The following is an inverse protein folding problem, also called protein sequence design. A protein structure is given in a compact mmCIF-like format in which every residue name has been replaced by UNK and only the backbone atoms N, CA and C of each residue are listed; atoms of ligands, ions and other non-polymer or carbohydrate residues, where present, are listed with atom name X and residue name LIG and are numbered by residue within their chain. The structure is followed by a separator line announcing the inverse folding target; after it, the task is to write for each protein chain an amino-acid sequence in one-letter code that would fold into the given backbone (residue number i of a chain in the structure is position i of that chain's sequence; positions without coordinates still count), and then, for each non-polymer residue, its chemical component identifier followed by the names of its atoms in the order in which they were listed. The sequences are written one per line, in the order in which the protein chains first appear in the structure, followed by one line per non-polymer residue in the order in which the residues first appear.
data_IF_143529094882
#
_entry.id   IF_143529094882
#
_cell.length_a   1.000
_cell.length_b   1.000
_cell.length_c   1.000
_cell.angle_alpha   90.00
_cell.angle_beta   90.00
_cell.angle_gamma   90.00
#
_symmetry.space_group_name_H-M   'P 1'
#
loop_
_entity.id
_entity.type
_entity.pdbx_description
1 polymer ?
#
# COMPACT_ATOMS: atom_id res chain seq x y z
N UNK A 1 -3.52 6.83 -17.06
CA UNK A 1 -3.10 6.35 -15.23
C UNK A 1 -2.58 7.95 -14.80
N UNK A 2 -1.87 8.13 -15.00
CA UNK A 2 -1.65 9.91 -14.58
C UNK A 2 -2.66 10.39 -14.05
N UNK A 3 -3.29 11.31 -14.74
CA UNK A 3 -4.31 12.21 -14.80
C UNK A 3 -5.56 11.63 -14.01
N UNK A 4 -5.94 10.31 -14.00
CA UNK A 4 -6.93 9.57 -12.94
C UNK A 4 -6.24 9.63 -11.39
N UNK A 5 -5.02 9.62 -11.03
CA UNK A 5 -4.81 9.75 -9.80
C UNK A 5 -4.65 11.20 -9.60
N UNK A 6 -4.53 12.23 -10.12
CA UNK A 6 -4.52 13.87 -9.80
C UNK A 6 -5.82 13.98 -9.57
N UNK A 7 -6.86 13.57 -10.76
CA UNK A 7 -8.02 13.80 -10.48
C UNK A 7 -8.78 13.14 -9.24
N UNK A 8 -8.64 12.51 -8.46
CA UNK A 8 -8.62 11.20 -7.45
C UNK A 8 -7.47 11.71 -6.19
N UNK A 9 -6.83 12.74 -6.46
CA UNK A 9 -6.32 13.27 -4.89
C UNK A 9 -6.78 14.42 -4.31
N UNK A 10 -7.51 13.96 -3.06
CA UNK A 10 -8.33 14.46 -2.74
C UNK A 10 -7.57 16.19 -1.79
N UNK A 11 -8.50 17.15 -1.07
CA UNK A 11 -8.04 18.59 -1.13
C UNK A 11 -7.07 18.70 -0.21
N UNK A 12 -7.23 17.70 1.01
CA UNK A 12 -5.33 17.60 1.77
C UNK A 12 -4.63 16.93 0.69
N UNK A 13 -4.22 16.52 0.02
CA UNK A 13 -3.42 15.86 -0.70
C UNK A 13 -2.66 14.76 -1.00
N UNK A 14 -3.59 13.20 0.36
CA UNK A 14 -4.08 12.45 0.30
C UNK A 14 -5.06 11.66 -0.76
N UNK A 15 -4.91 10.55 -0.45
CA UNK A 15 -5.66 9.38 -1.63
C UNK A 15 -6.84 8.14 -0.53
N UNK A 16 -7.81 8.03 -0.76
CA UNK A 16 -8.76 7.44 -0.06
C UNK A 16 -8.83 5.63 -0.33
N UNK A 17 -9.32 4.82 0.66
CA UNK A 17 -9.40 3.29 0.36
C UNK A 17 -10.56 3.35 -1.73
N UNK A 18 -11.23 4.52 -1.40
CA UNK A 18 -12.42 4.65 -2.42
C UNK A 18 -12.63 5.84 -2.62
N UNK A 19 -12.78 6.13 -3.98
CA UNK A 19 -13.20 8.04 -4.43
C UNK A 19 -13.48 8.38 -3.79
N UNK A 20 -14.35 8.36 -2.86
CA UNK A 20 -15.23 9.38 -1.83
C UNK A 20 -14.43 9.09 -0.53
N UNK A 21 -13.26 8.53 0.01
CA UNK A 21 -13.33 8.20 1.16
C UNK A 21 -11.70 9.37 1.57
N UNK A 22 -12.07 9.58 2.65
CA UNK A 22 -10.82 10.23 3.68
C UNK A 22 -9.37 9.24 2.90
N UNK A 23 -8.63 10.79 3.12
CA UNK A 23 -7.16 9.87 2.80
C UNK A 23 -6.93 9.15 4.04
N UNK A 24 -6.16 8.11 3.20
CA UNK A 24 -5.39 7.01 4.19
C UNK A 24 -3.97 6.88 3.67
N UNK A 25 -3.77 6.24 4.82
CA UNK A 25 -1.94 6.29 4.26
C UNK A 25 -1.36 5.08 3.27
N UNK A 26 -1.91 3.78 3.26
CA UNK A 26 -1.99 3.23 2.44
C UNK A 26 -1.85 3.42 1.06
N UNK A 27 -2.72 4.04 0.83
CA UNK A 27 -4.12 4.57 -0.49
C UNK A 27 -2.63 5.80 -0.74
N UNK A 28 -2.44 7.07 0.11
CA UNK A 28 -1.80 7.74 -0.37
C UNK A 28 -0.21 7.68 -0.50
N UNK A 29 0.36 6.73 0.05
CA UNK A 29 2.09 5.81 -0.32
C UNK A 29 2.09 5.38 -1.57
N UNK A 30 0.98 4.68 -2.05
CA UNK A 30 0.94 3.78 -3.30
C UNK A 30 0.61 4.52 -4.27
N UNK A 31 -0.37 5.55 -4.16
CA UNK A 31 -0.44 6.43 -5.47
C UNK A 31 0.95 7.48 -5.26
N UNK A 32 1.36 7.82 -4.35
CA UNK A 32 2.84 8.54 -4.73
C UNK A 32 3.76 7.79 -5.31
N UNK A 33 4.12 6.47 -4.58
CA UNK A 33 5.10 5.89 -5.62
C UNK A 33 4.45 5.34 -6.63
N UNK A 34 3.37 5.09 -7.19
CA UNK A 34 2.41 5.19 -8.11
C UNK A 34 3.10 6.33 -9.63
N UNK A 35 2.69 7.43 -8.66
CA UNK A 35 3.58 8.82 -10.10
C UNK A 35 4.66 8.70 -9.58
N UNK A 36 5.51 8.49 -8.69
CA UNK A 36 7.25 8.25 -8.87
C UNK A 36 7.52 7.09 -9.95
N UNK A 37 7.15 5.68 -10.07
CA UNK A 37 7.36 5.18 -10.96
C UNK A 37 7.00 5.34 -12.37
N UNK A 38 5.71 6.44 -12.62
CA UNK A 38 4.95 6.74 -14.06
C UNK A 38 6.30 8.06 -14.34
N UNK A 39 7.37 8.37 -13.39
CA UNK A 39 8.38 9.58 -14.09
C UNK A 39 8.14 10.54 -13.54
N UNK A 40 6.77 10.70 -12.51
CA UNK A 40 6.90 12.06 -11.63
C UNK A 40 8.05 12.42 -10.62
N UNK A 41 8.43 13.62 -10.99
CA UNK A 41 9.53 14.45 -9.98
C UNK A 41 8.65 14.60 -8.75
N UNK A 42 10.02 15.21 -8.13
CA UNK A 42 9.45 15.13 -6.08
C UNK A 42 8.31 16.00 -6.44
N UNK A 43 8.53 17.32 -7.37
CA UNK A 43 7.83 18.41 -7.01
C UNK A 43 6.63 18.63 -8.67
N UNK A 44 6.50 17.81 -9.14
CA UNK A 44 5.67 17.11 -10.19
C UNK A 44 4.51 17.23 -9.93
N UNK A 45 3.30 17.40 -10.61
CA UNK A 45 2.16 17.79 -10.90
C UNK A 45 1.37 19.29 -9.76
N UNK A 46 2.47 20.15 -9.97
CA UNK A 46 1.79 21.24 -9.88
C UNK A 46 1.85 21.51 -8.55
N UNK A 47 2.57 20.90 -7.69
CA UNK A 47 2.01 20.64 -6.17
C UNK A 47 1.54 19.61 -5.46
N UNK A 48 0.96 18.71 -6.56
CA UNK A 48 0.46 18.06 -5.74
C UNK A 48 1.27 16.48 -5.31
N UNK A 49 2.62 16.59 -5.64
CA UNK A 49 3.28 15.63 -5.02
C UNK A 49 3.98 16.15 -3.77
N UNK A 50 4.21 17.41 -3.73
CA UNK A 50 4.59 18.04 -2.70
C UNK A 50 3.68 17.75 -1.25
N UNK A 51 2.14 18.12 -1.92
CA UNK A 51 1.09 18.08 -0.80
C UNK A 51 1.41 16.65 -0.54
N UNK A 52 0.75 15.29 -1.29
CA UNK A 52 1.21 13.94 -0.85
C UNK A 52 2.34 13.79 -0.26
N UNK A 53 3.43 13.97 0.21
CA UNK A 53 4.06 13.95 0.60
C UNK A 53 4.46 14.46 1.96
N UNK A 54 4.21 15.81 2.07
CA UNK A 54 3.70 16.64 3.18
C UNK A 54 2.79 15.62 3.95
N UNK A 55 1.62 15.52 3.60
CA UNK A 55 0.74 14.43 4.28
C UNK A 55 1.08 13.20 4.80
N UNK A 56 1.53 12.77 3.69
CA UNK A 56 2.65 11.49 4.71
C UNK A 56 3.57 11.75 5.96
N UNK A 57 4.20 13.00 5.68
CA UNK A 57 4.95 13.02 6.46
C UNK A 57 4.03 13.20 8.20
N UNK A 58 2.95 14.10 7.84
CA UNK A 58 2.25 14.57 8.99
C UNK A 58 1.78 13.91 9.53
N UNK A 59 1.51 12.65 8.93
CA UNK A 59 0.42 11.19 9.61
C UNK A 59 1.33 10.55 9.87
N UNK A 60 2.50 10.37 10.14
CA UNK A 60 3.86 9.16 11.38
C UNK A 60 4.19 8.69 9.49
N UNK A 61 4.68 9.05 8.21
CA UNK A 61 5.16 8.17 7.81
C UNK A 61 5.01 6.77 6.94
N UNK A 62 5.61 6.65 5.82
CA UNK A 62 5.43 5.41 5.75
C UNK A 62 5.83 4.13 6.24
N UNK A 63 6.21 4.43 7.11
CA UNK A 63 5.89 3.13 8.17
C UNK A 63 5.08 2.61 9.15
N UNK A 64 4.01 3.77 9.49
CA UNK A 64 2.55 3.41 9.59
C UNK A 64 1.52 2.79 8.55
N UNK A 65 2.03 2.35 7.33
CA UNK A 65 1.69 1.72 6.28
C UNK A 65 1.08 0.16 6.60
N UNK A 66 -0.02 -0.23 6.28
CA UNK A 66 -0.62 -1.64 6.59
C UNK A 66 0.46 -2.79 5.60
N UNK A 67 0.50 -4.29 6.79
CA UNK A 67 1.05 -5.23 6.00
C UNK A 67 1.21 -5.21 4.53
N UNK A 68 0.08 -5.09 3.45
CA UNK A 68 -0.51 -4.99 2.78
C UNK A 68 0.35 -4.22 1.84
N UNK A 69 0.56 -2.87 2.57
CA UNK A 69 1.47 -1.93 1.56
C UNK A 69 3.05 -1.62 2.00
N UNK A 70 3.57 -2.67 3.29
CA UNK A 70 4.73 -2.81 3.56
C UNK A 70 5.19 -3.93 2.46
N UNK A 71 4.59 -4.51 2.56
CA UNK A 71 4.89 -5.96 1.47
C UNK A 71 5.07 -5.33 -0.17
N UNK A 72 4.36 -4.61 -0.56
CA UNK A 72 4.77 -3.66 -2.11
C UNK A 72 6.03 -2.86 -1.75
N UNK A 73 6.15 -2.16 -0.51
CA UNK A 73 7.00 -1.40 -0.69
C UNK A 73 8.29 -2.12 -0.58
N UNK A 74 8.52 -3.69 -0.03
CA UNK A 74 9.51 -4.50 0.28
C UNK A 74 9.68 -4.77 -1.07
N UNK A 75 9.04 -5.38 -2.17
CA UNK A 75 8.94 -6.16 -3.18
C UNK A 75 9.95 -4.95 -4.18
N UNK A 76 9.49 -3.07 -4.32
CA UNK A 76 10.10 -2.54 -4.55
C UNK A 76 11.29 -2.03 -4.22
N UNK A 77 11.73 -2.61 -3.46
CA UNK A 77 13.27 -2.08 -2.42
C UNK A 77 13.89 -1.04 -1.28
N UNK A 78 12.44 -0.28 -1.17
CA UNK A 78 11.91 0.93 -0.47
C UNK A 78 11.77 0.51 0.90
N UNK A 79 11.23 -0.52 1.43
CA UNK A 79 11.36 -1.17 2.77
C UNK A 79 12.05 -2.37 3.02
N UNK A 80 12.74 -2.42 4.31
CA UNK A 80 13.14 -3.89 4.48
C UNK A 80 12.54 -4.78 4.95
N UNK A 81 12.77 -6.29 4.63
CA UNK A 81 11.78 -7.20 4.42
C UNK A 81 11.75 -7.68 5.52
N UNK A 82 12.53 -7.63 6.55
CA UNK A 82 12.33 -7.87 8.07
C UNK A 82 11.63 -7.10 9.02
N UNK A 83 10.97 -5.90 8.36
CA UNK A 83 9.91 -5.16 8.89
C UNK A 83 8.79 -5.65 8.44
N UNK A 84 7.95 -6.60 7.51
CA UNK A 84 6.97 -7.05 7.26
C UNK A 84 6.67 -8.35 7.76
N UNK A 85 5.68 -8.66 8.48
CA UNK A 85 5.29 -10.13 9.14
C UNK A 85 5.18 -11.09 8.15
N UNK A 86 6.11 -12.57 8.28
CA UNK A 86 6.37 -13.67 7.57
C UNK A 86 5.24 -13.79 6.82
N UNK A 87 4.91 -14.05 5.84
CA UNK A 87 3.91 -14.76 5.09
C UNK A 87 4.58 -16.46 5.72
N UNK A 88 4.03 -17.66 6.51
CA UNK A 88 4.07 -18.49 6.61
C UNK A 88 3.54 -20.06 5.56
N UNK A 89 4.28 -19.78 4.46
CA UNK A 89 4.36 -21.00 3.52
C UNK A 89 4.71 -22.63 4.53
N UNK A 90 4.48 -22.42 5.30
CA UNK A 90 4.99 -23.52 5.82
C UNK A 90 3.46 -24.05 6.43
N UNK A 91 2.36 -23.25 6.72
CA UNK A 91 0.96 -23.57 6.70
C UNK A 91 0.37 -23.98 5.86
N UNK A 92 0.83 -24.33 4.70
CA UNK A 92 0.33 -25.30 3.78
C UNK A 92 0.96 -27.01 3.63
N UNK A 93 2.18 -26.83 4.56
CA UNK A 93 2.26 -28.27 5.01
C UNK A 93 1.67 -29.41 5.94
N UNK A 94 0.48 -28.33 6.93
CA UNK A 94 -0.02 -28.58 7.75
C UNK A 94 -1.51 -29.71 7.38
N UNK A 95 -1.49 -30.41 8.31
CA UNK A 95 -2.71 -31.69 7.70
C UNK A 95 -3.88 -30.52 7.09
N UNK A 96 -4.73 -31.04 6.31
CA UNK A 96 -6.27 -30.46 6.66
C UNK A 96 -7.33 -30.01 7.60
N UNK A 97 -6.58 -31.36 8.19
CA UNK A 97 -7.56 -31.44 9.43
C UNK A 97 -7.19 -30.28 10.65
N UNK A 98 -6.46 -29.19 10.13
CA UNK A 98 -5.98 -28.38 11.24
C UNK A 98 -6.54 -27.02 11.14
N UNK A 99 -7.44 -26.50 11.73
CA UNK A 99 -8.25 -25.48 11.55
C UNK A 99 -7.22 -24.29 10.96
N UNK A 100 -6.22 -23.71 11.02
CA UNK A 100 -5.26 -23.04 10.40
C UNK A 100 -5.41 -23.29 9.17
N UNK A 101 -5.12 -24.45 8.42
CA UNK A 101 -4.75 -25.25 7.07
C UNK A 101 -5.61 -24.03 6.09
N UNK A 102 -4.19 -23.60 4.89
CA UNK A 102 -5.20 -22.77 4.25
C UNK A 102 -6.41 -23.32 3.35
N UNK A 103 -6.68 -24.24 3.05
CA UNK A 103 -7.66 -24.93 2.53
C UNK A 103 -9.08 -25.22 2.99
N UNK A 104 -8.91 -24.29 4.44
CA UNK A 104 -10.24 -24.39 5.24
C UNK A 104 -10.44 -22.39 5.66
N UNK A 105 -10.02 -21.96 4.80
CA UNK A 105 -9.70 -20.55 4.70
C UNK A 105 -10.64 -20.03 3.63
N UNK A 106 -11.34 -18.66 3.80
CA UNK A 106 -12.21 -17.96 2.37
C UNK A 106 -11.28 -18.02 1.27
N UNK A 107 -12.05 -18.32 0.28
CA UNK A 107 -11.28 -18.96 -0.99
C UNK A 107 -10.51 -17.47 -1.34
N UNK A 108 -10.71 -16.35 -1.07
CA UNK A 108 -10.37 -15.00 -1.39
C UNK A 108 -9.09 -14.42 -0.88
N UNK A 109 -8.81 -15.00 0.36
CA UNK A 109 -7.80 -15.02 1.20
C UNK A 109 -6.65 -15.73 0.53
N UNK A 110 -7.04 -17.30 0.13
CA UNK A 110 -5.97 -18.46 -0.30
C UNK A 110 -5.60 -18.03 -1.84
N UNK A 111 -6.33 -17.29 -2.42
CA UNK A 111 -5.66 -16.21 -3.80
C UNK A 111 -4.88 -15.26 -3.72
N UNK A 112 -4.66 -14.86 -2.31
CA UNK A 112 -3.92 -13.44 -2.08
C UNK A 112 -2.49 -13.59 -0.92
N UNK A 113 -3.07 -14.87 -0.27
CA UNK A 113 -1.55 -15.93 0.48
C UNK A 113 -0.86 -16.50 -0.38
#
# INVERSE_FOLDING_TARGET
MRRYLYNHQNVDGGWGLHIEGSSKMFCTVLSYVTLRLLGEEMDGGDGSMEKARKWILDHGGATLIPSWGKLWLSVLGVYEWSGNNPLLPELWLLPYLFPAHPGSLFTHYLQIL
#
